data_IF_974740901564
#
_entry.id   IF_974740901564
#
_cell.length_a   1.000
_cell.length_b   1.000
_cell.length_c   1.000
_cell.angle_alpha   90.00
_cell.angle_beta   90.00
_cell.angle_gamma   90.00
#
_symmetry.space_group_name_H-M   'P 1'
#
loop_
_entity.id
_entity.type
_entity.pdbx_description
1 polymer ?
#
# COMPACT_ATOMS: atom_id res chain seq x y z
N UNK A 1 11.98 -27.94 -19.87
CA UNK A 1 10.86 -28.80 -19.26
C UNK A 1 10.04 -27.14 -18.03
N UNK A 2 9.20 -26.50 -18.37
CA UNK A 2 8.47 -25.67 -18.14
C UNK A 2 7.82 -26.27 -16.26
N UNK A 3 8.07 -25.52 -15.48
CA UNK A 3 8.06 -25.53 -13.91
C UNK A 3 7.18 -25.21 -14.02
N UNK A 4 5.84 -26.12 -13.67
CA UNK A 4 4.80 -25.65 -13.42
C UNK A 4 4.09 -24.90 -12.44
N UNK A 5 3.99 -23.77 -13.36
CA UNK A 5 3.47 -22.18 -11.95
C UNK A 5 2.82 -22.34 -11.33
N UNK A 6 1.23 -23.32 -10.84
CA UNK A 6 1.00 -23.57 -10.06
C UNK A 6 1.32 -24.64 -9.01
N UNK A 7 2.07 -25.07 -9.12
CA UNK A 7 3.01 -26.04 -7.90
C UNK A 7 3.95 -25.41 -7.34
N UNK A 8 4.43 -24.30 -8.19
CA UNK A 8 5.87 -23.45 -7.47
C UNK A 8 4.88 -22.31 -6.94
N UNK A 9 3.62 -21.77 -6.92
CA UNK A 9 3.47 -21.33 -6.40
C UNK A 9 2.90 -21.63 -4.73
N UNK A 10 1.56 -22.78 -4.87
CA UNK A 10 2.01 -23.56 -3.84
C UNK A 10 3.11 -24.07 -2.78
N UNK A 11 3.90 -24.81 -3.47
CA UNK A 11 5.70 -24.66 -2.69
C UNK A 11 5.84 -23.52 -1.97
N UNK A 12 6.39 -22.54 -3.24
CA UNK A 12 6.59 -21.22 -2.14
C UNK A 12 5.48 -20.52 -0.77
N UNK A 13 4.11 -21.12 -0.96
CA UNK A 13 3.04 -21.28 0.28
C UNK A 13 3.31 -21.74 1.07
N UNK A 14 3.55 -22.53 1.26
CA UNK A 14 4.43 -23.72 2.74
C UNK A 14 5.38 -23.75 2.89
N UNK A 15 6.43 -22.59 2.27
CA UNK A 15 7.61 -22.66 2.58
C UNK A 15 7.60 -21.75 3.72
N UNK A 16 8.54 -22.19 4.78
CA UNK A 16 8.30 -21.07 5.78
C UNK A 16 9.27 -20.15 6.43
N UNK A 17 8.91 -18.83 6.39
CA UNK A 17 9.69 -17.63 6.13
C UNK A 17 10.99 -17.10 7.45
N UNK A 18 10.70 -18.17 8.53
CA UNK A 18 11.30 -18.38 9.76
C UNK A 18 12.86 -18.93 9.14
N UNK A 19 12.57 -19.72 8.25
CA UNK A 19 13.73 -20.25 8.42
C UNK A 19 15.13 -19.80 6.79
N UNK A 20 14.27 -18.33 5.89
CA UNK A 20 14.51 -18.25 5.18
C UNK A 20 15.69 -16.94 5.41
N UNK A 21 16.75 -16.71 4.39
CA UNK A 21 17.07 -15.01 5.06
C UNK A 21 16.67 -13.87 4.13
N UNK A 22 16.56 -12.68 4.65
CA UNK A 22 15.81 -11.40 4.17
C UNK A 22 16.13 -11.66 2.56
N UNK A 23 16.76 -11.84 1.75
CA UNK A 23 16.73 -11.90 0.40
C UNK A 23 15.44 -12.95 -0.33
N UNK A 24 15.96 -14.13 0.51
CA UNK A 24 15.19 -15.45 0.25
C UNK A 24 13.72 -14.75 0.34
N UNK A 25 13.41 -14.34 1.51
CA UNK A 25 12.05 -14.00 1.64
C UNK A 25 11.64 -13.00 0.80
N UNK A 26 12.05 -12.11 0.42
CA UNK A 26 11.88 -10.69 -0.70
C UNK A 26 12.04 -11.49 -1.58
N UNK A 27 12.59 -12.72 -2.38
CA UNK A 27 12.41 -13.55 -3.53
C UNK A 27 11.26 -14.15 -3.49
N UNK A 28 11.07 -14.74 -2.31
CA UNK A 28 9.64 -15.43 -2.41
C UNK A 28 8.27 -14.19 -2.55
N UNK A 29 8.01 -13.47 -1.72
CA UNK A 29 7.30 -12.53 -1.99
C UNK A 29 7.14 -11.62 -3.00
N UNK A 30 8.25 -11.54 -3.78
CA UNK A 30 7.77 -11.02 -5.10
C UNK A 30 7.15 -11.90 -6.09
N UNK A 31 7.87 -13.06 -6.15
CA UNK A 31 7.18 -13.93 -6.71
C UNK A 31 5.92 -14.40 -6.49
N UNK A 32 5.09 -14.56 -5.22
CA UNK A 32 3.84 -15.45 -5.29
C UNK A 32 2.95 -13.48 -5.28
N UNK A 33 3.65 -12.58 -5.18
CA UNK A 33 2.71 -10.98 -5.03
C UNK A 33 2.10 -11.43 -7.08
N UNK A 34 3.39 -11.62 -7.95
CA UNK A 34 3.23 -11.46 -9.35
C UNK A 34 2.53 -12.42 -9.42
N UNK A 35 2.58 -13.92 -8.95
CA UNK A 35 1.62 -14.62 -9.62
C UNK A 35 0.24 -15.16 -9.15
N UNK A 36 -0.43 -14.09 -8.14
CA UNK A 36 -1.12 -14.32 -7.32
C UNK A 36 -2.61 -13.11 -7.88
N UNK A 37 -3.40 -13.79 -8.15
CA UNK A 37 -4.94 -13.15 -8.51
C UNK A 37 -5.09 -11.83 -7.84
N UNK A 38 -4.97 -10.05 -8.58
CA UNK A 38 -5.28 -9.17 -7.49
C UNK A 38 -3.91 -8.97 -6.71
N UNK A 39 -2.61 -9.27 -6.73
CA UNK A 39 -1.70 -9.35 -5.45
C UNK A 39 -2.02 -9.31 -4.64
N UNK A 40 -2.35 -10.21 -3.90
CA UNK A 40 -3.60 -10.49 -2.57
C UNK A 40 -2.07 -10.84 -1.79
N UNK A 41 -1.98 -10.28 -0.62
CA UNK A 41 -0.49 -11.04 0.31
C UNK A 41 -1.32 -12.04 1.55
N UNK A 42 -2.22 -12.29 1.46
CA UNK A 42 -2.91 -13.25 1.97
C UNK A 42 -4.26 -14.46 1.38
N UNK A 43 -4.41 -15.38 1.74
CA UNK A 43 -5.58 -16.20 0.88
C UNK A 43 -5.01 -16.34 -1.53
N UNK A 44 -3.49 -15.95 -1.13
CA UNK A 44 -3.42 -16.34 -2.67
C UNK A 44 -4.01 -17.48 -3.58
N UNK A 45 -4.90 -17.02 -4.53
CA UNK A 45 -5.26 -18.06 -5.32
C UNK A 45 -4.32 -17.32 -7.30
N UNK A 46 -4.28 -18.44 -7.72
CA UNK A 46 -3.16 -18.11 -8.64
C UNK A 46 -3.88 -17.20 -9.71
N UNK A 47 -3.09 -16.27 -10.19
CA UNK A 47 -4.15 -15.47 -11.27
C UNK A 47 -3.57 -15.75 -12.70
N UNK A 48 -4.97 -16.27 -13.40
CA UNK A 48 -5.01 -16.21 -14.60
C UNK A 48 -6.01 -15.16 -15.66
N UNK A 49 -4.82 -14.67 -16.25
CA UNK A 49 -4.88 -13.53 -16.92
C UNK A 49 -5.36 -13.53 -18.66
N UNK A 50 -6.28 -13.40 -19.14
CA UNK A 50 -5.93 -14.05 -20.37
C UNK A 50 -6.01 -13.14 -21.76
N UNK A 51 -5.55 -11.72 -21.25
CA UNK A 51 -5.16 -10.81 -21.83
C UNK A 51 -4.22 -9.71 -21.38
N UNK A 52 -3.03 -10.53 -20.23
CA UNK A 52 -1.73 -10.05 -20.18
C UNK A 52 -1.22 -11.56 -20.16
N UNK A 53 0.14 -10.82 -20.45
CA UNK A 53 1.50 -11.68 -20.61
C UNK A 53 1.85 -12.88 -19.33
N UNK A 54 2.01 -13.52 -19.00
CA UNK A 54 2.45 -14.09 -17.78
C UNK A 54 3.93 -13.71 -17.70
N UNK A 55 4.11 -13.30 -16.45
CA UNK A 55 5.32 -12.95 -15.40
C UNK A 55 6.50 -13.96 -16.64
N UNK A 56 7.72 -13.01 -17.15
CA UNK A 56 9.08 -13.80 -17.33
C UNK A 56 9.89 -13.15 -16.41
N UNK A 57 10.13 -14.39 -15.94
CA UNK A 57 11.41 -14.10 -14.73
C UNK A 57 12.52 -13.92 -15.74
N UNK A 58 13.08 -14.03 -16.24
CA UNK A 58 14.11 -13.63 -17.42
C UNK A 58 14.40 -12.22 -17.47
N UNK A 59 13.39 -11.44 -17.75
CA UNK A 59 13.15 -10.22 -17.11
C UNK A 59 12.33 -9.41 -16.36
N UNK A 60 12.80 -10.40 -15.10
CA UNK A 60 12.65 -9.68 -13.73
C UNK A 60 13.87 -8.43 -13.17
N UNK A 61 14.95 -8.50 -13.71
CA UNK A 61 16.49 -8.25 -13.73
C UNK A 61 16.16 -6.48 -14.03
N UNK A 62 15.17 -6.31 -15.68
CA UNK A 62 15.21 -5.57 -16.06
C UNK A 62 14.29 -4.32 -15.46
N UNK A 63 12.80 -5.10 -14.98
CA UNK A 63 11.92 -4.64 -14.07
C UNK A 63 12.68 -3.75 -12.77
N UNK A 64 13.39 -4.50 -11.95
CA UNK A 64 13.91 -4.31 -10.49
C UNK A 64 15.28 -3.19 -10.95
N UNK A 65 15.40 -3.54 -12.17
CA UNK A 65 16.64 -2.19 -12.43
C UNK A 65 16.21 -0.89 -12.71
N UNK A 66 15.27 -0.64 -13.22
CA UNK A 66 14.18 0.56 -13.52
C UNK A 66 13.60 0.94 -12.39
N UNK A 67 13.26 -0.08 -11.74
CA UNK A 67 12.60 0.39 -10.16
C UNK A 67 13.65 1.30 -9.58
N UNK A 68 14.81 0.43 -9.16
CA UNK A 68 16.26 1.16 -8.41
C UNK A 68 16.81 2.30 -8.90
N UNK A 69 16.87 2.74 -10.24
CA UNK A 69 17.27 3.87 -10.92
C UNK A 69 15.97 5.09 -10.53
N UNK A 70 14.92 4.69 -10.68
CA UNK A 70 13.83 5.94 -10.41
C UNK A 70 13.64 6.41 -8.86
N UNK A 71 14.50 5.24 -7.41
CA UNK A 71 14.15 5.75 -6.10
C UNK A 71 16.10 5.43 -6.22
N UNK A 72 17.18 5.41 -6.99
CA UNK A 72 18.05 5.77 -6.54
C UNK A 72 18.34 7.51 -6.71
N UNK A 73 17.88 8.18 -6.64
CA UNK A 73 18.01 10.05 -6.81
C UNK A 73 17.30 10.48 -5.64
N UNK A 74 17.45 9.85 -4.27
CA UNK A 74 17.19 10.42 -3.23
C UNK A 74 15.87 9.66 -2.43
N UNK A 75 15.62 8.49 -2.82
CA UNK A 75 14.49 7.79 -2.07
C UNK A 75 14.85 7.17 -0.55
N UNK A 76 14.52 7.36 0.56
CA UNK A 76 15.08 6.99 1.41
C UNK A 76 13.82 5.68 1.91
N UNK A 77 14.11 4.42 2.27
CA UNK A 77 12.81 3.86 2.47
C UNK A 77 12.58 3.59 4.25
N UNK A 78 12.18 3.62 5.35
CA UNK A 78 12.22 3.39 6.41
C UNK A 78 10.91 2.98 6.69
N UNK A 79 10.73 1.37 7.86
CA UNK A 79 10.28 1.13 8.50
C UNK A 79 9.79 1.33 9.66
N UNK A 80 8.90 1.97 9.78
CA UNK A 80 8.36 3.01 10.77
C UNK A 80 7.04 2.86 11.24
N UNK A 81 6.66 3.27 12.52
CA UNK A 81 5.41 3.94 12.99
C UNK A 81 5.39 5.32 12.28
N UNK A 82 4.12 5.23 11.43
CA UNK A 82 3.37 6.48 10.52
C UNK A 82 3.71 7.91 11.65
N UNK A 83 3.56 7.62 12.56
CA UNK A 83 3.52 8.79 13.53
C UNK A 83 4.97 9.18 13.63
N UNK A 84 5.95 8.49 14.38
CA UNK A 84 7.34 8.55 14.01
C UNK A 84 7.59 9.20 12.91
N UNK A 85 7.26 8.26 11.70
CA UNK A 85 7.84 9.02 10.58
C UNK A 85 7.83 10.60 10.09
N UNK A 86 6.23 10.83 10.61
CA UNK A 86 6.12 12.26 10.84
C UNK A 86 7.02 13.16 11.63
N UNK A 87 7.29 12.72 12.57
CA UNK A 87 8.33 13.59 14.07
C UNK A 87 9.50 13.96 13.62
N UNK A 88 9.52 12.42 12.68
CA UNK A 88 10.95 13.02 12.03
C UNK A 88 11.14 13.76 10.90
N UNK A 89 10.52 13.64 10.25
CA UNK A 89 10.89 14.60 8.64
C UNK A 89 9.70 15.56 8.91
N UNK A 90 9.06 16.28 9.61
CA UNK A 90 8.37 17.90 9.98
C UNK A 90 9.30 18.78 10.16
N UNK A 91 9.45 19.14 8.48
CA UNK A 91 9.87 20.40 8.36
C UNK A 91 9.31 21.45 7.65
N UNK A 92 9.56 23.07 7.54
CA UNK A 92 8.92 23.84 7.25
C UNK A 92 8.84 23.82 5.15
N UNK A 93 9.55 22.82 4.72
CA UNK A 93 9.84 22.68 3.23
C UNK A 93 9.12 21.23 3.03
N UNK A 94 8.68 20.54 3.97
CA UNK A 94 8.83 19.09 3.87
C UNK A 94 6.53 18.71 3.47
N UNK A 95 6.55 18.26 2.51
CA UNK A 95 4.85 17.95 1.67
C UNK A 95 4.68 15.88 2.54
N UNK A 96 3.90 16.19 3.25
CA UNK A 96 3.86 14.68 3.77
C UNK A 96 2.49 13.82 2.67
N UNK A 97 2.51 13.04 2.01
CA UNK A 97 0.99 12.42 1.55
C UNK A 97 0.85 11.01 2.16
N UNK A 98 -0.36 10.73 2.97
CA UNK A 98 -0.93 10.11 3.73
C UNK A 98 -2.14 9.24 2.94
N UNK A 99 -1.87 7.74 3.04
CA UNK A 99 -3.07 6.83 2.31
C UNK A 99 -3.39 6.03 3.79
N UNK A 100 -3.79 6.02 4.88
CA UNK A 100 -4.44 5.34 5.56
C UNK A 100 -5.48 4.43 5.38
N UNK A 101 -5.85 3.07 5.49
CA UNK A 101 -6.57 1.88 5.30
C UNK A 101 -8.06 2.96 5.48
N UNK A 102 -8.85 2.38 4.71
CA UNK A 102 -9.91 3.25 4.88
C UNK A 102 -10.91 3.28 5.71
N UNK A 103 -11.71 3.90 6.62
CA UNK A 103 -12.89 3.82 7.35
C UNK A 103 -13.79 2.83 6.98
N UNK A 104 -13.99 1.53 8.00
CA UNK A 104 -14.99 0.59 7.80
C UNK A 104 -14.97 0.13 6.44
N UNK A 105 -13.52 -0.13 5.93
CA UNK A 105 -13.94 -0.78 4.45
C UNK A 105 -12.46 -2.34 4.80
N UNK A 106 -13.18 -3.02 4.60
CA UNK A 106 -12.47 -4.53 4.80
C UNK A 106 -11.33 -4.92 4.22
N UNK A 107 -10.16 -4.01 3.80
CA UNK A 107 -9.10 -4.47 2.69
C UNK A 107 -7.87 -4.21 3.23
N UNK A 108 -7.17 -3.87 4.16
CA UNK A 108 -5.80 -3.96 4.61
C UNK A 108 -5.44 -4.65 5.78
N UNK A 109 -6.14 -5.70 5.87
CA UNK A 109 -5.17 -7.38 7.10
C UNK A 109 -4.69 -6.78 7.84
N UNK A 110 -4.70 -5.54 8.56
CA UNK A 110 -4.04 -5.06 9.75
C UNK A 110 -5.11 -4.18 10.57
N UNK A 111 -5.25 -4.42 12.35
CA UNK A 111 -5.79 -3.27 12.47
C UNK A 111 -5.17 -2.21 12.45
N UNK A 112 -6.58 -0.62 12.12
CA UNK A 112 -5.91 0.63 12.53
C UNK A 112 -7.68 0.97 13.01
N UNK A 113 -7.36 0.75 14.08
CA UNK A 113 -8.20 1.12 15.06
C UNK A 113 -8.52 2.96 14.60
N UNK A 114 -9.99 3.60 15.42
CA UNK A 114 -10.28 4.52 15.71
C UNK A 114 -9.85 5.48 16.15
N UNK A 115 -8.73 5.60 17.14
CA UNK A 115 -7.80 6.39 17.72
C UNK A 115 -6.36 6.82 16.99
N UNK A 116 -6.20 5.76 16.02
CA UNK A 116 -5.09 6.21 14.84
C UNK A 116 -5.57 7.65 13.77
N UNK A 117 -6.90 7.25 13.58
CA UNK A 117 -7.62 8.96 12.62
C UNK A 117 -7.36 9.91 13.66
N UNK A 118 -7.86 9.90 14.87
CA UNK A 118 -7.96 10.69 15.71
C UNK A 118 -6.45 11.49 16.07
N UNK A 119 -5.26 10.50 15.76
CA UNK A 119 -4.22 10.86 15.94
C UNK A 119 -3.63 11.18 14.98
N UNK A 120 -3.85 11.29 14.02
CA UNK A 120 -3.55 12.10 12.80
C UNK A 120 -4.12 12.74 12.52
N UNK A 121 -5.44 13.65 12.73
CA UNK A 121 -6.39 14.52 12.42
C UNK A 121 -5.20 15.94 13.86
N UNK A 122 -5.08 15.32 14.63
CA UNK A 122 -4.15 15.96 15.69
C UNK A 122 -2.74 16.65 15.31
N UNK A 123 -2.04 15.41 15.18
CA UNK A 123 -0.82 15.67 14.06
C UNK A 123 -1.03 16.14 12.73
N UNK A 124 -1.79 16.51 12.17
CA UNK A 124 -1.77 17.56 10.35
C UNK A 124 -2.01 18.62 11.28
N UNK A 125 -2.38 19.20 12.23
CA UNK A 125 -2.90 20.50 13.14
C UNK A 125 -1.33 20.90 13.46
N UNK A 126 -0.56 20.16 13.90
CA UNK A 126 0.46 20.52 14.36
C UNK A 126 2.08 20.41 13.90
N UNK A 127 2.09 20.41 12.70
CA UNK A 127 2.74 20.13 11.61
C UNK A 127 3.62 21.20 11.05
N UNK A 128 4.54 21.56 11.13
CA UNK A 128 5.19 22.90 10.16
C UNK A 128 5.47 22.44 8.29
N UNK A 129 5.43 21.44 8.25
CA UNK A 129 5.58 21.48 7.00
C UNK A 129 3.65 21.25 6.36
N UNK A 130 3.64 20.66 5.43
CA UNK A 130 2.27 20.52 4.65
C UNK A 130 1.99 19.07 4.50
N UNK A 131 0.54 18.48 4.26
CA UNK A 131 0.13 17.06 4.48
C UNK A 131 -1.27 17.33 3.35
N UNK A 132 -1.29 15.94 2.52
CA UNK A 132 -2.43 15.99 1.65
C UNK A 132 -2.80 13.98 2.01
N UNK A 133 -3.79 13.94 2.83
CA UNK A 133 -4.45 12.54 3.39
C UNK A 133 -5.82 12.49 1.88
N UNK A 134 -5.27 11.07 1.63
CA UNK A 134 -6.73 10.40 0.78
C UNK A 134 -6.86 9.13 1.39
N UNK A 135 -8.64 9.80 1.75
CA UNK A 135 -9.39 8.70 2.55
C UNK A 135 -10.79 8.84 1.92
N UNK A 136 -11.48 8.01 2.66
CA UNK A 136 -13.08 7.41 2.37
C UNK A 136 -14.02 8.67 2.99
N UNK A 137 -14.92 9.19 2.09
CA UNK A 137 -15.91 10.52 2.15
C UNK A 137 -16.94 9.07 3.20
N UNK A 138 -16.60 9.21 5.01
CA UNK A 138 -17.68 8.66 5.48
C UNK A 138 -17.54 9.85 6.92
N UNK A 139 -19.07 9.91 7.08
CA UNK A 139 -19.68 11.24 8.30
C UNK A 139 -18.23 11.03 9.25
N UNK A 140 -17.86 10.00 9.67
CA UNK A 140 -17.17 9.77 11.12
C UNK A 140 -15.68 10.65 10.66
N UNK A 141 -15.61 10.28 9.57
CA UNK A 141 -14.11 10.63 9.09
C UNK A 141 -13.97 12.27 8.69
N UNK A 142 -15.28 13.01 8.01
CA UNK A 142 -15.69 13.87 8.19
C UNK A 142 -15.53 14.88 9.39
N UNK A 143 -15.83 14.50 10.32
CA UNK A 143 -16.11 15.01 11.63
C UNK A 143 -14.56 14.98 12.19
N UNK A 144 -13.85 13.98 11.96
CA UNK A 144 -12.26 13.94 12.92
C UNK A 144 -11.34 14.62 11.81
N UNK A 145 -11.93 14.80 10.68
CA UNK A 145 -10.74 15.96 10.30
C UNK A 145 -11.83 17.27 9.77
N UNK A 146 -12.77 17.40 10.62
CA UNK A 146 -13.35 18.85 10.18
C UNK A 146 -12.98 20.18 10.16
N UNK A 147 -11.37 19.91 10.85
CA UNK A 147 -10.90 21.26 11.30
C UNK A 147 -9.77 21.96 10.15
N UNK A 148 -9.58 20.72 9.22
CA UNK A 148 -8.73 20.81 8.02
C UNK A 148 -9.53 20.90 6.68
N UNK A 149 -8.74 21.35 5.61
CA UNK A 149 -9.62 22.26 4.62
C UNK A 149 -9.84 20.12 3.59
N UNK A 150 -11.39 20.57 3.04
CA UNK A 150 -11.47 19.23 2.87
C UNK A 150 -12.43 19.55 1.31
N UNK A 151 -11.66 18.76 0.63
CA UNK A 151 -11.97 18.77 -0.91
C UNK A 151 -12.97 17.22 -1.27
N UNK A 152 -13.75 17.10 -1.69
CA UNK A 152 -14.63 15.54 -2.26
C UNK A 152 -14.40 15.20 -3.60
N UNK A 153 -13.50 14.23 -4.05
CA UNK A 153 -13.53 13.65 -5.22
C UNK A 153 -14.64 12.94 -5.65
N UNK A 154 -15.07 12.72 -6.92
CA UNK A 154 -16.17 11.78 -7.52
C UNK A 154 -14.95 10.85 -8.09
N UNK A 155 -14.88 9.21 -7.80
CA UNK A 155 -13.93 8.70 -8.46
C UNK A 155 -15.16 7.42 -8.94
N UNK A 156 -14.70 7.08 -10.34
CA UNK A 156 -16.22 6.04 -10.84
C UNK A 156 -14.92 4.86 -10.99
N UNK A 157 -14.57 4.62 -10.04
CA UNK A 157 -13.53 3.73 -9.15
C UNK A 157 -14.16 1.77 -9.04
N UNK A 158 -14.81 1.02 -9.90
CA UNK A 158 -15.38 -0.06 -9.62
C UNK A 158 -14.41 -1.23 -8.64
N UNK A 159 -14.15 -1.22 -7.25
CA UNK A 159 -13.42 -2.04 -6.39
C UNK A 159 -14.52 -3.04 -6.87
N UNK A 160 -13.99 -4.62 -7.05
CA UNK A 160 -15.46 -5.96 -7.76
C UNK A 160 -16.20 -6.04 -6.55
N UNK A 161 -17.39 -5.62 -7.20
CA UNK A 161 -18.71 -6.07 -6.04
C UNK A 161 -19.11 -4.78 -5.19
N UNK A 162 -18.92 -3.74 -5.27
CA UNK A 162 -19.42 -2.55 -3.89
C UNK A 162 -19.03 -0.75 -4.14
N UNK A 163 -19.77 -0.41 -3.73
CA UNK A 163 -20.19 0.90 -3.27
C UNK A 163 -19.37 1.91 -3.80
N UNK A 164 -19.26 3.19 -4.69
CA UNK A 164 -18.86 4.25 -4.75
C UNK A 164 -17.88 4.93 -3.43
N UNK A 165 -16.02 4.56 -3.98
CA UNK A 165 -15.72 5.57 -2.77
C UNK A 165 -15.28 6.52 -3.31
N UNK A 166 -15.49 7.57 -1.73
CA UNK A 166 -15.28 8.54 -2.16
C UNK A 166 -14.17 9.28 -1.56
N UNK A 167 -13.00 10.73 -2.25
CA UNK A 167 -12.15 10.84 -1.49
C UNK A 167 -12.05 12.08 -1.14
N UNK A 168 -11.46 12.29 0.37
CA UNK A 168 -11.06 13.83 1.02
C UNK A 168 -9.79 13.78 0.78
N UNK A 169 -9.53 15.41 -0.08
CA UNK A 169 -8.23 15.99 0.00
C UNK A 169 -7.97 16.97 0.75
N UNK A 170 -7.27 17.09 1.70
CA UNK A 170 -6.84 18.39 2.31
C UNK A 170 -5.28 19.25 2.00
N UNK A 171 -5.53 20.27 1.80
CA UNK A 171 -4.26 21.00 1.59
C UNK A 171 -3.69 21.90 2.39
#
# INVERSE_FOLDING_TARGET
MGLDQQAGLKWLQETRPETLTDIHRAARFFYLQQQSFGGKVADQTFGTATTAPAINLLRIEENLSAAHLRMAGGTYIEQLDWAQCIDRYDRTYTLFYLDPPYWETEVYGVPFEWDQYELMAKKLKEIKGKAVISINDHPAIRECFKDLEMESLKLDYTVEGGRTVWSVASW
#
